data_IF_495926126808
#
_entry.id   IF_495926126808
#
_cell.length_a   1.000
_cell.length_b   1.000
_cell.length_c   1.000
_cell.angle_alpha   90.00
_cell.angle_beta   90.00
_cell.angle_gamma   90.00
#
_symmetry.space_group_name_H-M   'P 1'
#
loop_
_entity.id
_entity.type
_entity.pdbx_description
1 polymer ?
#
# COMPACT_ATOMS: atom_id res chain seq x y z
N UNK A 1 24.68 -4.89 35.00
CA UNK A 1 23.43 -5.65 35.57
C UNK A 1 21.93 -5.32 36.24
N UNK A 2 21.90 -4.21 37.16
CA UNK A 2 21.33 -4.30 38.13
C UNK A 2 19.85 -3.28 37.16
N UNK A 3 20.56 -2.64 36.69
CA UNK A 3 19.61 -1.71 35.33
C UNK A 3 18.92 -2.56 34.18
N UNK A 4 19.43 -3.50 33.66
CA UNK A 4 19.02 -4.77 32.70
C UNK A 4 18.03 -5.28 33.73
N UNK A 5 17.69 -5.96 34.94
CA UNK A 5 17.02 -6.96 35.90
C UNK A 5 15.82 -5.85 35.95
N UNK A 6 15.81 -4.95 36.28
CA UNK A 6 15.17 -3.73 36.75
C UNK A 6 13.99 -3.50 35.48
N UNK A 7 14.09 -3.79 34.07
CA UNK A 7 13.68 -2.88 33.10
C UNK A 7 13.71 -1.74 33.03
N UNK A 8 15.03 -0.71 33.46
CA UNK A 8 15.26 0.43 33.11
C UNK A 8 15.52 0.83 31.75
N UNK A 9 15.15 1.99 31.41
CA UNK A 9 15.64 2.83 29.87
C UNK A 9 16.60 3.10 30.23
N UNK A 10 16.74 4.02 31.21
CA UNK A 10 18.20 4.94 31.20
C UNK A 10 18.70 5.10 32.97
N UNK A 11 20.09 4.89 33.06
CA UNK A 11 20.83 5.07 33.88
C UNK A 11 21.31 7.08 34.20
N UNK A 12 20.94 7.47 34.72
CA UNK A 12 21.82 8.78 34.98
C UNK A 12 22.55 8.62 36.54
N UNK A 13 23.80 9.21 36.28
CA UNK A 13 25.28 9.55 37.12
C UNK A 13 25.25 10.94 36.87
N UNK A 14 25.02 11.57 38.26
CA UNK A 14 25.00 12.95 39.08
C UNK A 14 25.93 12.97 40.14
N UNK A 15 27.12 13.93 40.57
CA UNK A 15 27.42 14.08 42.20
C UNK A 15 26.03 14.66 42.65
N UNK A 16 26.34 14.16 43.96
CA UNK A 16 25.34 14.88 45.38
C UNK A 16 23.89 14.48 45.01
N UNK A 17 24.09 13.12 44.20
CA UNK A 17 22.90 12.37 44.19
C UNK A 17 23.47 10.59 44.23
N UNK A 18 22.42 10.09 44.69
CA UNK A 18 22.39 8.42 43.96
C UNK A 18 22.11 8.19 42.41
N UNK A 19 22.94 6.89 42.16
CA UNK A 19 22.34 7.04 40.89
C UNK A 19 20.74 6.99 40.82
N UNK A 20 21.05 7.35 39.73
CA UNK A 20 18.97 7.24 39.39
C UNK A 20 18.59 6.00 37.96
N UNK A 21 17.54 5.58 37.88
CA UNK A 21 16.86 4.94 36.86
C UNK A 21 15.86 5.63 36.23
N UNK A 22 15.56 5.35 35.18
CA UNK A 22 14.31 5.47 34.22
C UNK A 22 13.35 4.39 34.41
N UNK A 23 12.43 4.15 35.05
CA UNK A 23 11.86 3.20 34.62
C UNK A 23 10.03 3.31 34.43
N UNK A 24 9.66 2.81 33.60
CA UNK A 24 8.62 3.46 32.67
C UNK A 24 8.28 5.03 32.89
N UNK A 25 8.81 5.30 32.60
CA UNK A 25 8.94 7.24 32.32
C UNK A 25 9.71 8.23 33.52
N UNK A 26 10.09 7.27 34.34
CA UNK A 26 9.99 8.00 36.13
C UNK A 26 11.52 7.65 36.74
N UNK A 27 11.83 8.67 37.13
CA UNK A 27 13.50 8.59 37.57
C UNK A 27 13.13 8.41 39.22
N UNK A 28 13.55 7.16 39.44
CA UNK A 28 13.83 6.42 40.75
C UNK A 28 15.29 6.47 41.35
N UNK A 29 15.36 6.68 42.51
CA UNK A 29 17.06 6.74 42.63
C UNK A 29 17.37 5.06 43.63
N UNK A 30 18.17 4.91 43.29
CA UNK A 30 18.60 3.64 43.50
C UNK A 30 18.90 3.99 45.40
N UNK A 31 19.07 2.76 46.11
CA UNK A 31 19.32 2.70 47.73
C UNK A 31 20.71 2.26 48.06
N UNK A 32 21.13 3.60 47.38
CA UNK A 32 22.68 3.71 47.53
C UNK A 32 23.15 4.81 47.95
N UNK A 33 24.36 5.11 48.50
CA UNK A 33 25.10 6.57 48.80
C UNK A 33 25.18 7.58 47.65
N UNK A 34 24.86 8.99 47.90
CA UNK A 34 25.30 9.74 47.14
C UNK A 34 26.68 9.74 46.37
N UNK A 35 26.65 9.84 45.00
CA UNK A 35 28.06 10.20 44.72
C UNK A 35 28.78 11.38 45.00
N UNK A 36 30.06 11.26 45.03
CA UNK A 36 30.77 12.47 45.13
C UNK A 36 31.48 12.42 43.84
N UNK A 37 31.67 13.85 43.58
CA UNK A 37 32.31 14.38 42.08
C UNK A 37 33.84 13.74 42.07
N UNK A 38 34.30 13.11 42.38
CA UNK A 38 35.74 12.36 42.03
C UNK A 38 35.14 11.17 41.61
N UNK A 39 34.29 10.74 42.36
CA UNK A 39 33.57 9.46 42.00
C UNK A 39 32.76 8.59 40.57
N UNK A 40 32.09 9.98 40.26
CA UNK A 40 31.76 10.09 39.15
C UNK A 40 32.65 10.09 37.97
N UNK A 41 33.57 10.97 38.29
CA UNK A 41 34.40 11.50 37.26
C UNK A 41 35.06 9.89 37.10
N UNK A 42 35.74 9.16 38.14
CA UNK A 42 36.58 7.91 37.89
C UNK A 42 36.28 6.74 37.12
N UNK A 43 34.45 6.36 37.48
CA UNK A 43 33.71 5.91 36.70
C UNK A 43 33.39 6.09 35.17
N UNK A 44 33.01 6.94 34.52
CA UNK A 44 32.79 7.99 33.90
C UNK A 44 34.09 7.79 32.55
N UNK A 45 35.21 8.17 33.14
CA UNK A 45 36.64 8.12 32.25
C UNK A 45 36.65 7.09 32.23
N UNK A 46 36.74 5.47 33.22
CA UNK A 46 37.06 4.11 32.67
C UNK A 46 36.45 3.61 31.82
N UNK A 47 35.53 4.29 31.05
CA UNK A 47 34.29 3.77 29.84
C UNK A 47 35.34 4.61 28.75
N UNK A 48 35.85 5.34 28.90
CA UNK A 48 36.49 6.25 27.39
C UNK A 48 37.67 5.81 26.79
N UNK A 49 37.59 5.80 25.59
CA UNK A 49 39.17 5.46 25.00
C UNK A 49 40.01 6.60 25.12
N UNK A 50 41.06 6.77 25.18
CA UNK A 50 42.05 7.75 25.00
C UNK A 50 41.57 9.16 23.80
N UNK A 51 41.31 8.89 23.04
CA UNK A 51 40.45 9.49 21.89
C UNK A 51 38.92 10.32 22.29
N UNK A 52 38.38 9.58 22.91
CA UNK A 52 36.58 10.01 23.40
C UNK A 52 37.39 11.18 24.84
N UNK A 53 38.26 10.41 25.33
CA UNK A 53 39.07 11.27 26.77
C UNK A 53 39.17 12.75 26.07
N UNK A 54 39.75 12.84 25.26
CA UNK A 54 40.10 14.12 24.70
C UNK A 54 39.33 14.87 23.90
N UNK A 55 38.16 14.06 23.15
CA UNK A 55 37.10 14.88 22.48
C UNK A 55 36.08 15.26 23.89
N UNK A 56 35.81 14.71 25.04
CA UNK A 56 35.31 15.11 26.26
C UNK A 56 36.13 16.39 26.92
N UNK A 57 37.17 16.25 26.54
CA UNK A 57 38.33 17.56 27.37
C UNK A 57 38.40 18.81 26.52
N UNK A 58 38.37 18.59 25.05
CA UNK A 58 38.26 19.47 23.60
C UNK A 58 36.24 20.55 24.00
N UNK A 59 35.16 19.50 23.99
CA UNK A 59 33.93 20.13 23.78
C UNK A 59 33.00 20.01 24.87
N UNK A 60 33.74 19.57 26.00
CA UNK A 60 32.82 19.28 27.28
C UNK A 60 31.88 18.24 27.40
N UNK A 61 31.77 17.63 26.47
CA UNK A 61 30.52 16.48 26.15
C UNK A 61 31.07 15.18 24.95
N UNK A 62 30.81 14.22 25.22
CA UNK A 62 31.21 12.73 24.44
C UNK A 62 29.95 12.14 24.11
N UNK A 63 29.78 11.35 22.80
CA UNK A 63 29.10 10.60 22.97
C UNK A 63 29.34 9.12 22.54
N UNK A 64 29.17 7.59 22.97
CA UNK A 64 29.92 6.61 22.50
C UNK A 64 28.98 5.59 22.63
N UNK A 65 29.10 4.42 22.01
CA UNK A 65 28.39 3.35 22.53
C UNK A 65 29.65 2.34 23.87
N UNK A 66 28.71 2.03 24.80
CA UNK A 66 29.64 1.21 25.36
C UNK A 66 28.96 -0.44 25.92
N UNK A 67 29.31 -1.29 25.10
CA UNK A 67 29.45 -2.98 25.41
C UNK A 67 29.16 -3.42 26.27
N UNK A 68 28.85 -4.22 27.68
CA UNK A 68 28.78 -4.85 28.55
C UNK A 68 28.62 -6.31 28.45
N UNK A 69 29.55 -7.31 27.85
CA UNK A 69 29.99 -8.61 28.04
C UNK A 69 28.65 -9.34 28.48
N UNK A 70 27.63 -9.92 27.98
CA UNK A 70 26.63 -10.60 28.61
C UNK A 70 25.33 -10.06 29.46
N UNK A 71 25.50 -8.60 29.36
CA UNK A 71 24.54 -8.15 30.41
C UNK A 71 23.74 -7.16 29.01
N UNK A 72 24.14 -6.17 28.36
CA UNK A 72 23.73 -4.94 27.63
C UNK A 72 24.92 -4.27 26.95
N UNK A 73 24.05 -3.85 25.64
CA UNK A 73 24.61 -2.49 24.90
C UNK A 73 24.38 -1.11 25.67
N UNK A 74 24.78 -0.17 25.81
CA UNK A 74 24.49 0.92 26.03
C UNK A 74 24.61 2.06 25.47
N UNK A 75 23.69 3.03 24.96
CA UNK A 75 24.20 4.71 24.09
C UNK A 75 24.36 5.34 25.54
N UNK A 76 26.11 6.19 25.75
CA UNK A 76 26.31 7.01 26.77
C UNK A 76 26.31 8.32 26.35
N UNK A 77 26.09 9.03 26.88
CA UNK A 77 26.41 10.56 26.85
C UNK A 77 26.76 11.26 28.15
N UNK A 78 28.41 12.12 28.02
CA UNK A 78 28.71 12.39 29.34
C UNK A 78 29.29 13.68 28.71
N UNK A 79 28.86 14.60 29.93
CA UNK A 79 28.93 15.71 29.67
C UNK A 79 29.14 16.78 31.23
N UNK A 80 30.07 17.57 30.73
CA UNK A 80 29.99 18.53 32.07
C UNK A 80 28.99 19.29 32.33
N UNK A 81 28.54 19.32 33.68
CA UNK A 81 27.60 20.11 34.07
C UNK A 81 28.26 20.31 35.48
N UNK A 82 28.10 21.80 35.28
CA UNK A 82 28.39 22.88 37.15
C UNK A 82 29.82 22.34 37.68
N UNK A 83 31.01 22.42 36.49
CA UNK A 83 31.92 22.18 36.71
C UNK A 83 32.54 20.56 37.16
N UNK A 84 31.54 19.75 37.00
CA UNK A 84 31.74 18.31 37.60
C UNK A 84 30.98 17.74 35.86
N UNK A 85 31.46 16.20 35.80
CA UNK A 85 31.38 15.31 35.09
C UNK A 85 29.79 14.61 35.34
N UNK A 86 29.06 14.31 34.38
CA UNK A 86 27.75 13.79 34.37
C UNK A 86 27.58 12.69 33.45
N UNK A 87 27.17 11.83 33.36
CA UNK A 87 26.72 11.00 32.35
C UNK A 87 25.21 10.32 32.38
N UNK A 88 24.76 9.82 31.38
CA UNK A 88 23.44 8.94 31.22
C UNK A 88 23.72 8.16 30.05
N UNK A 89 23.24 6.88 30.32
CA UNK A 89 23.20 5.38 29.87
C UNK A 89 22.02 4.88 29.66
N UNK A 90 21.40 4.72 27.98
CA UNK A 90 20.57 4.32 27.48
C UNK A 90 20.65 3.01 27.25
N UNK A 91 19.99 1.73 27.65
CA UNK A 91 20.22 0.43 27.70
C UNK A 91 19.80 0.31 25.89
N UNK A 92 20.59 -0.71 25.45
CA UNK A 92 20.16 -1.00 23.82
C UNK A 92 19.30 -2.19 23.89
N UNK A 93 18.12 -2.58 23.69
CA UNK A 93 17.49 -4.02 23.30
C UNK A 93 18.99 -5.08 22.81
N UNK A 94 19.19 -6.17 22.83
CA UNK A 94 19.57 -7.20 21.55
C UNK A 94 18.98 -7.62 21.15
N UNK A 95 17.58 -7.65 21.46
CA UNK A 95 16.51 -8.11 20.25
C UNK A 95 16.07 -7.45 19.68
N UNK A 96 16.24 -7.80 17.80
CA UNK A 96 15.95 -7.34 16.96
C UNK A 96 14.92 -7.86 16.20
N UNK A 97 13.67 -7.01 16.26
CA UNK A 97 12.10 -7.83 15.88
C UNK A 97 12.29 -8.05 14.23
N UNK A 98 11.50 -9.19 14.17
CA UNK A 98 11.08 -9.47 12.59
C UNK A 98 10.42 -8.04 11.94
N UNK A 99 10.34 -7.87 10.78
CA UNK A 99 9.67 -6.78 10.34
C UNK A 99 8.22 -6.80 10.14
N UNK A 100 7.50 -8.18 10.33
CA UNK A 100 6.05 -8.38 10.55
C UNK A 100 5.66 -7.84 12.19
N UNK A 101 6.59 -7.71 13.18
CA UNK A 101 6.37 -7.21 14.24
C UNK A 101 6.57 -5.74 14.75
N UNK A 102 6.59 -5.02 13.50
CA UNK A 102 7.00 -3.71 13.64
C UNK A 102 5.41 -3.00 13.10
N UNK A 103 4.78 -3.97 12.63
CA UNK A 103 2.91 -3.62 11.77
C UNK A 103 3.88 -2.51 10.23
N UNK A 104 4.82 -2.98 9.83
CA UNK A 104 5.18 -2.35 8.70
C UNK A 104 4.38 -2.52 7.44
N UNK A 105 3.75 -2.02 6.53
CA UNK A 105 3.38 -2.86 5.08
C UNK A 105 4.32 -4.05 4.35
N UNK A 106 3.86 -4.95 3.86
CA UNK A 106 4.42 -6.12 3.86
C UNK A 106 5.52 -5.81 2.41
N UNK A 107 4.82 -4.45 1.36
CA UNK A 107 6.29 -4.28 0.20
C UNK A 107 7.30 -3.60 1.15
N UNK A 108 7.83 -3.69 2.25
CA UNK A 108 8.74 -3.41 3.04
C UNK A 108 9.89 -4.16 2.99
N UNK A 109 9.47 -5.54 3.19
CA UNK A 109 10.33 -6.57 3.26
C UNK A 109 10.55 -6.65 2.11
N UNK A 110 10.08 -6.67 0.93
CA UNK A 110 10.47 -6.98 -0.41
C UNK A 110 11.79 -6.19 -0.64
N UNK A 111 12.18 -5.49 0.50
CA UNK A 111 13.78 -4.48 -0.04
C UNK A 111 14.88 -5.09 0.23
N UNK A 112 14.62 -6.31 1.30
CA UNK A 112 16.02 -7.10 1.57
C UNK A 112 15.89 -8.27 -0.33
N UNK A 113 15.10 -7.97 -0.36
CA UNK A 113 15.58 -9.11 -1.84
C UNK A 113 16.16 -8.23 -3.30
N UNK A 114 16.54 -7.14 -3.25
CA UNK A 114 16.75 -5.94 -4.12
C UNK A 114 18.57 -6.51 -4.66
N UNK A 115 18.74 -6.70 -5.83
CA UNK A 115 20.12 -7.10 -5.96
C UNK A 115 20.86 -6.48 -5.59
N UNK A 116 20.90 -4.42 -6.10
CA UNK A 116 21.59 -3.51 -5.32
C UNK A 116 20.47 -2.17 -5.90
N UNK A 117 21.16 -1.22 -5.66
CA UNK A 117 20.75 -0.04 -5.66
C UNK A 117 19.91 0.77 -4.15
N UNK A 118 19.88 1.48 -3.69
CA UNK A 118 19.16 3.05 -2.82
C UNK A 118 18.14 2.54 -2.35
N UNK A 119 18.09 2.10 -1.06
CA UNK A 119 16.66 2.09 0.07
C UNK A 119 17.22 3.18 1.39
N UNK A 120 16.15 4.14 0.74
CA UNK A 120 15.79 5.29 2.09
C UNK A 120 15.13 4.90 3.16
N UNK A 121 15.55 5.02 4.32
CA UNK A 121 14.30 5.07 5.54
C UNK A 121 14.37 6.54 6.16
N UNK A 122 13.82 7.34 5.89
CA UNK A 122 13.81 8.47 6.56
C UNK A 122 12.62 8.88 7.65
N UNK A 123 12.61 10.43 8.38
CA UNK A 123 11.55 10.97 9.31
C UNK A 123 11.83 11.51 10.56
N UNK A 124 11.18 12.13 11.40
CA UNK A 124 12.38 12.68 12.56
C UNK A 124 13.12 11.91 13.24
N UNK A 125 13.54 12.52 14.13
CA UNK A 125 14.20 11.50 15.55
C UNK A 125 13.16 10.85 16.16
N UNK A 126 13.36 9.54 16.26
CA UNK A 126 12.62 8.70 17.40
C UNK A 126 11.45 8.15 16.46
N UNK A 127 11.36 8.39 15.07
CA UNK A 127 10.28 7.41 14.24
C UNK A 127 10.29 5.88 13.94
N UNK A 128 11.64 5.35 14.44
CA UNK A 128 11.41 4.14 14.02
C UNK A 128 12.52 3.61 13.16
N UNK A 129 13.28 4.64 12.76
CA UNK A 129 14.07 4.40 11.43
C UNK A 129 15.29 3.31 11.75
N UNK A 130 15.81 3.11 12.62
CA UNK A 130 17.07 2.38 13.14
C UNK A 130 16.00 1.09 13.37
N UNK A 131 15.07 1.09 13.79
CA UNK A 131 14.48 -0.17 14.12
C UNK A 131 13.93 -0.97 12.91
N UNK A 132 13.44 -0.81 11.91
CA UNK A 132 13.17 -0.32 10.53
C UNK A 132 14.68 -1.33 10.05
N UNK A 133 15.93 -0.52 10.15
CA UNK A 133 16.61 -0.75 9.40
C UNK A 133 17.48 -2.08 10.29
N UNK A 134 17.86 -2.01 11.41
CA UNK A 134 17.73 -3.46 11.93
C UNK A 134 16.83 -4.64 12.04
N UNK A 135 15.48 -4.51 11.41
CA UNK A 135 14.83 -5.78 11.25
C UNK A 135 15.03 -5.72 9.67
N UNK A 136 15.26 -4.67 8.55
CA UNK A 136 15.78 -5.56 7.20
C UNK A 136 16.65 -6.26 7.32
N UNK A 137 17.82 -5.62 8.01
CA UNK A 137 19.24 -6.25 7.70
C UNK A 137 19.62 -7.26 8.42
N UNK A 138 18.80 -7.72 9.59
CA UNK A 138 18.45 -9.09 10.33
C UNK A 138 17.89 -10.03 9.11
N UNK A 139 17.08 -10.04 8.63
CA UNK A 139 16.41 -10.47 7.57
C UNK A 139 17.03 -10.85 6.49
N UNK A 140 18.13 -9.99 6.09
CA UNK A 140 19.13 -10.30 4.84
C UNK A 140 19.90 -10.77 5.66
N UNK A 141 20.39 -10.66 6.42
CA UNK A 141 21.37 -11.64 7.90
C UNK A 141 21.07 -12.90 7.33
N UNK A 142 19.75 -13.52 7.52
CA UNK A 142 19.47 -14.74 8.15
C UNK A 142 18.77 -15.76 6.85
N UNK A 143 18.59 -14.68 5.91
CA UNK A 143 17.81 -14.91 4.57
C UNK A 143 19.17 -15.36 3.55
N UNK A 144 20.10 -14.45 3.02
CA UNK A 144 21.50 -14.87 1.78
C UNK A 144 22.63 -14.72 2.37
N UNK A 145 23.50 -15.51 1.77
CA UNK A 145 25.09 -15.63 1.82
C UNK A 145 25.61 -14.61 1.41
N UNK A 146 25.50 -13.85 1.76
CA UNK A 146 26.61 -11.85 2.07
C UNK A 146 27.40 -11.83 2.43
N UNK A 147 28.62 -10.69 2.31
CA UNK A 147 28.72 -10.05 3.37
C UNK A 147 27.99 -8.60 3.47
N UNK A 148 27.37 -7.96 4.75
CA UNK A 148 27.11 -7.22 5.14
C UNK A 148 27.93 -5.90 5.58
N UNK A 149 28.19 -4.79 5.55
CA UNK A 149 28.83 -3.63 6.57
C UNK A 149 27.90 -3.07 7.02
N UNK A 150 28.01 -2.73 8.12
CA UNK A 150 27.01 -1.37 8.64
C UNK A 150 28.10 -0.40 9.34
N UNK A 151 27.76 1.21 8.94
CA UNK A 151 28.49 1.73 9.33
C UNK A 151 27.84 3.00 10.27
N UNK A 152 27.90 2.99 11.66
CA UNK A 152 26.70 3.90 12.14
C UNK A 152 27.65 4.76 13.77
N UNK A 153 26.71 5.77 13.76
CA UNK A 153 27.46 6.58 15.14
C UNK A 153 26.52 7.15 15.72
N UNK A 154 26.03 6.40 17.69
CA UNK A 154 26.78 5.01 17.77
C UNK A 154 26.08 3.65 17.25
N UNK A 155 26.71 2.12 17.04
CA UNK A 155 26.21 1.13 16.40
C UNK A 155 24.69 0.88 17.66
N UNK A 156 23.51 1.09 17.33
CA UNK A 156 22.43 0.64 18.07
C UNK A 156 22.04 -0.67 18.16
N UNK A 157 22.15 -1.62 17.03
CA UNK A 157 21.61 -2.95 17.12
C UNK A 157 23.08 -3.83 16.81
N UNK A 158 22.96 -5.19 17.18
CA UNK A 158 23.80 -5.84 17.48
C UNK A 158 23.62 -7.22 16.40
N UNK A 159 24.18 -7.34 15.42
CA UNK A 159 23.71 -8.38 14.46
C UNK A 159 25.02 -9.58 14.76
N UNK A 160 23.80 -10.79 14.86
CA UNK A 160 24.99 -11.98 14.85
C UNK A 160 25.49 -12.59 13.16
N UNK A 161 26.44 -12.93 13.05
CA UNK A 161 26.21 -13.80 11.88
C UNK A 161 25.70 -15.26 11.68
N UNK A 162 24.83 -15.29 10.50
CA UNK A 162 23.81 -16.34 10.33
C UNK A 162 24.28 -17.03 8.75
N UNK A 163 23.59 -16.86 8.03
CA UNK A 163 24.10 -16.93 6.36
C UNK A 163 24.61 -15.84 5.84
N UNK A 164 24.63 -14.88 6.13
CA UNK A 164 25.57 -13.58 6.11
C UNK A 164 26.28 -13.65 7.08
N UNK A 165 27.53 -12.82 6.76
CA UNK A 165 28.59 -12.19 7.45
C UNK A 165 28.39 -10.87 7.45
N UNK A 166 28.39 -10.38 8.86
CA UNK A 166 27.97 -9.02 9.42
C UNK A 166 29.81 -8.12 10.49
N UNK A 167 29.64 -6.88 9.45
CA UNK A 167 31.09 -6.09 10.07
C UNK A 167 30.14 -5.21 10.34
N UNK A 168 30.34 -5.11 11.98
CA UNK A 168 29.63 -3.24 12.41
C UNK A 168 31.00 -2.44 12.88
N UNK A 169 30.81 -1.09 12.11
CA UNK A 169 31.57 0.10 12.28
C UNK A 169 31.33 1.03 12.70
N UNK A 170 31.45 1.40 14.32
CA UNK A 170 30.96 2.60 14.52
C UNK A 170 32.31 3.66 14.94
N UNK A 171 31.50 5.03 14.29
CA UNK A 171 32.91 6.26 13.73
C UNK A 171 32.82 6.54 15.23
N UNK A 172 34.32 7.30 14.88
CA UNK A 172 35.03 7.80 16.11
C UNK A 172 35.48 6.21 17.21
N UNK A 173 35.26 5.15 16.98
CA UNK A 173 36.12 4.33 17.76
C UNK A 173 36.41 2.88 16.49
N UNK A 174 35.79 2.50 15.72
CA UNK A 174 36.42 1.89 14.61
C UNK A 174 36.67 2.37 13.30
N UNK A 175 36.11 3.41 13.38
CA UNK A 175 36.55 4.66 11.95
C UNK A 175 36.62 6.03 12.26
N UNK A 176 37.66 6.66 11.63
CA UNK A 176 37.24 8.25 11.94
C UNK A 176 35.76 9.21 11.72
N UNK A 177 35.66 8.45 10.77
CA UNK A 177 34.37 8.92 9.89
C UNK A 177 33.52 8.52 9.07
N UNK A 178 32.52 8.84 9.01
CA UNK A 178 31.57 7.77 7.92
C UNK A 178 32.15 8.10 6.43
N UNK A 179 32.33 8.88 5.59
CA UNK A 179 33.38 8.63 4.68
C UNK A 179 34.64 8.00 4.61
N UNK A 180 35.53 8.11 5.23
CA UNK A 180 36.71 7.15 5.30
C UNK A 180 35.77 5.73 5.71
N UNK A 181 35.45 5.57 6.75
CA UNK A 181 34.68 4.04 6.30
C UNK A 181 34.10 3.58 5.08
N UNK A 182 32.95 4.46 4.24
CA UNK A 182 32.72 4.01 3.27
C UNK A 182 33.48 3.82 2.24
N UNK A 183 34.48 4.95 1.82
CA UNK A 183 35.74 4.80 1.22
C UNK A 183 36.60 3.21 1.25
N UNK A 184 36.50 2.80 2.47
CA UNK A 184 37.38 1.75 2.67
C UNK A 184 36.60 0.29 2.83
N UNK A 185 34.99 0.08 3.32
CA UNK A 185 34.26 -0.51 2.66
C UNK A 185 34.15 -1.16 1.87
N UNK A 186 34.03 -0.66 0.31
CA UNK A 186 34.07 -0.66 -1.09
C UNK A 186 35.23 -1.63 -1.75
N UNK A 187 36.22 -1.40 -0.47
CA UNK A 187 37.29 -2.71 -1.00
C UNK A 187 37.21 -3.54 0.45
N UNK A 188 36.40 -3.91 0.47
CA UNK A 188 36.07 -5.21 2.00
C UNK A 188 35.02 -6.39 1.26
N UNK A 189 34.75 -6.46 -0.26
CA UNK A 189 33.80 -7.05 -0.64
C UNK A 189 32.12 -7.15 0.27
N UNK A 190 31.67 -5.88 0.14
CA UNK A 190 30.78 -6.09 0.37
C UNK A 190 29.64 -6.60 -0.41
N UNK A 191 28.32 -6.89 -0.04
CA UNK A 191 27.57 -6.93 -0.74
C UNK A 191 26.01 -6.19 -0.75
N UNK A 192 25.80 -5.97 0.78
CA UNK A 192 24.80 -4.88 0.97
C UNK A 192 26.33 -4.05 2.43
N UNK A 193 25.67 -2.77 1.92
CA UNK A 193 26.03 -1.79 3.01
C UNK A 193 24.50 -0.42 3.21
N UNK A 194 24.92 -0.86 5.08
CA UNK A 194 24.23 0.21 5.70
C UNK A 194 25.05 1.48 6.22
N UNK A 195 24.67 2.87 5.88
CA UNK A 195 25.29 3.78 6.83
C UNK A 195 23.85 4.35 7.44
N UNK A 196 24.15 4.62 8.40
CA UNK A 196 23.33 5.15 9.78
C UNK A 196 22.57 6.44 9.19
N UNK A 197 23.33 7.99 8.48
CA UNK A 197 22.70 8.50 8.05
C UNK A 197 23.80 9.02 7.29
N UNK A 198 22.92 9.84 6.53
CA UNK A 198 24.10 10.90 5.33
C UNK A 198 23.45 12.38 5.78
N UNK A 199 24.37 12.42 6.03
CA UNK A 199 24.04 14.38 6.44
C UNK A 199 25.02 15.23 5.70
N UNK A 200 26.33 15.04 5.24
CA UNK A 200 27.01 15.46 4.54
C UNK A 200 27.23 15.33 2.93
N UNK A 201 27.47 16.02 1.74
CA UNK A 201 27.63 15.72 0.28
C UNK A 201 28.36 14.60 0.43
N UNK A 202 29.35 14.75 0.76
CA UNK A 202 30.46 13.34 0.35
C UNK A 202 30.06 11.96 0.83
N UNK A 203 29.48 11.95 2.22
CA UNK A 203 28.73 10.70 2.67
C UNK A 203 27.55 10.61 1.21
N UNK A 204 26.87 11.17 1.46
CA UNK A 204 25.57 11.06 0.16
C UNK A 204 26.21 11.03 -1.29
N UNK A 205 27.54 11.48 -1.98
CA UNK A 205 28.04 11.05 -3.05
C UNK A 205 28.44 9.89 -2.88
N UNK A 206 29.36 9.31 -2.33
CA UNK A 206 29.23 8.23 -1.76
C UNK A 206 28.77 6.71 -1.63
N UNK A 207 27.45 6.67 -1.03
CA UNK A 207 26.18 6.21 -1.26
C UNK A 207 25.99 5.93 -2.51
N UNK A 208 25.80 7.12 -3.19
CA UNK A 208 25.11 7.06 -4.79
C UNK A 208 26.55 5.74 -5.62
N UNK A 209 27.38 6.70 -4.97
CA UNK A 209 28.42 5.86 -6.20
C UNK A 209 28.64 4.29 -5.39
N UNK A 210 28.57 3.91 -4.31
CA UNK A 210 28.04 2.39 -4.05
C UNK A 210 26.72 1.89 -4.43
N UNK A 211 25.75 2.58 -4.23
CA UNK A 211 24.32 1.85 -5.13
C UNK A 211 24.72 1.81 -6.63
N UNK A 212 25.63 2.37 -7.41
CA UNK A 212 25.67 2.75 -8.89
C UNK A 212 26.57 1.27 -8.92
N UNK A 213 27.67 1.18 -8.27
CA UNK A 213 28.71 0.19 -8.40
C UNK A 213 27.26 -1.88 -8.32
N UNK A 214 26.28 -1.19 -7.58
CA UNK A 214 25.97 -2.94 -7.51
C UNK A 214 25.68 -3.36 -6.54
N UNK A 215 26.20 -2.27 -5.28
CA UNK A 215 25.50 -2.64 -3.77
C UNK A 215 24.48 -2.32 -3.21
N UNK A 216 23.59 -3.19 -2.57
CA UNK A 216 22.71 -2.93 -2.01
C UNK A 216 22.53 -1.75 -0.62
N UNK A 217 22.62 -0.60 -1.20
CA UNK A 217 23.00 0.27 -0.17
C UNK A 217 21.32 0.90 0.77
N UNK A 218 21.53 0.72 2.11
CA UNK A 218 20.27 1.69 3.14
C UNK A 218 20.99 2.42 4.15
N UNK A 219 20.34 3.64 3.82
CA UNK A 219 20.27 4.94 4.67
C UNK A 219 19.13 5.55 4.91
N UNK A 220 19.99 6.43 5.83
CA UNK A 220 18.63 7.36 6.74
C UNK A 220 18.88 8.64 6.58
N UNK A 221 17.59 9.59 6.44
CA UNK A 221 17.75 10.74 6.33
C UNK A 221 16.80 11.73 7.12
N UNK A 222 16.17 12.73 7.96
CA UNK A 222 15.53 13.59 8.71
C UNK A 222 14.29 14.15 7.94
N UNK A 223 14.11 13.85 6.57
CA UNK A 223 12.91 14.54 5.91
C UNK A 223 11.78 13.53 6.72
N UNK A 224 10.70 14.61 6.10
CA UNK A 224 9.39 13.44 6.56
C UNK A 224 8.71 12.89 5.61
N UNK A 225 8.89 13.51 4.20
CA UNK A 225 8.30 12.66 2.88
C UNK A 225 9.46 12.21 1.97
N UNK A 226 8.61 11.39 1.06
CA UNK A 226 9.43 10.72 -0.30
C UNK A 226 9.95 11.74 -0.96
N UNK A 227 9.20 12.51 -1.23
CA UNK A 227 9.68 13.45 -2.45
C UNK A 227 10.74 14.76 -1.66
N UNK A 228 10.41 15.09 -0.49
CA UNK A 228 11.40 16.00 0.19
C UNK A 228 13.16 15.32 0.31
N UNK A 229 12.98 13.75 0.51
CA UNK A 229 13.85 13.01 0.50
C UNK A 229 14.70 13.47 -0.70
N UNK A 230 13.97 13.60 -1.63
CA UNK A 230 14.59 13.20 -3.31
C UNK A 230 15.13 14.60 -3.13
N UNK A 231 14.46 16.12 -2.97
CA UNK A 231 14.92 17.26 -3.46
C UNK A 231 15.89 17.62 -2.37
N UNK A 232 16.05 17.32 -1.05
CA UNK A 232 17.34 17.41 -0.21
C UNK A 232 18.47 16.73 -0.73
N UNK A 233 18.51 15.05 -0.84
CA UNK A 233 19.47 14.93 -1.81
C UNK A 233 19.98 15.71 -2.68
N UNK A 234 19.13 15.97 -3.90
CA UNK A 234 19.91 17.32 -5.15
C UNK A 234 20.17 18.25 -4.42
N UNK A 235 19.33 18.86 -3.27
CA UNK A 235 19.67 20.33 -3.19
C UNK A 235 21.03 20.26 -2.25
N UNK A 236 21.52 18.77 -1.62
CA UNK A 236 22.80 18.90 -1.05
C UNK A 236 24.10 19.27 -1.96
N UNK A 237 23.75 18.73 -3.57
CA UNK A 237 24.74 19.56 -4.34
C UNK A 237 24.88 21.01 -5.00
N UNK A 238 26.20 21.17 -5.59
CA UNK A 238 26.25 22.50 -6.34
C UNK A 238 25.33 22.51 -7.51
N UNK A 239 24.89 23.65 -8.07
CA UNK A 239 24.08 23.79 -8.85
C UNK A 239 24.20 23.00 -10.29
N UNK A 240 25.18 23.12 -10.55
CA UNK A 240 26.07 22.53 -11.86
C UNK A 240 26.14 21.33 -11.77
N UNK A 241 26.22 20.70 -10.78
CA UNK A 241 26.35 19.09 -10.46
C UNK A 241 24.94 18.41 -10.51
N UNK A 242 23.50 18.93 -10.24
CA UNK A 242 22.10 18.86 -9.34
C UNK A 242 22.02 17.68 -10.64
N UNK A 243 21.70 18.11 -12.47
CA UNK A 243 21.58 17.32 -12.97
C UNK A 243 21.93 15.80 -12.94
N UNK A 244 23.42 15.96 -13.09
CA UNK A 244 23.90 14.80 -12.82
C UNK A 244 23.36 13.94 -11.86
N UNK A 245 23.51 14.55 -10.89
CA UNK A 245 22.96 13.42 -9.46
C UNK A 245 21.49 13.22 -9.81
N UNK A 246 20.78 13.75 -9.97
CA UNK A 246 19.15 13.66 -10.44
C UNK A 246 18.75 12.62 -11.47
N UNK A 247 19.77 12.30 -12.14
CA UNK A 247 19.97 11.33 -13.30
C UNK A 247 20.59 10.22 -12.50
N UNK A 248 21.91 9.91 -11.25
CA UNK A 248 22.26 9.00 -11.17
C UNK A 248 21.03 8.59 -9.93
N UNK A 249 20.62 9.39 -9.25
CA UNK A 249 19.65 9.48 -8.02
C UNK A 249 18.36 7.92 -8.61
N UNK A 250 18.01 8.70 -10.08
CA UNK A 250 16.42 8.07 -10.22
C UNK A 250 17.42 6.63 -11.00
N UNK A 251 18.45 6.74 -10.98
CA UNK A 251 18.89 4.84 -11.65
C UNK A 251 18.72 4.27 -10.81
N UNK A 252 19.81 4.27 -9.77
CA UNK A 252 19.84 3.43 -8.17
C UNK A 252 18.82 3.63 -7.25
N UNK A 253 17.99 4.81 -7.01
CA UNK A 253 17.23 4.63 -6.13
C UNK A 253 15.77 3.77 -6.51
N UNK A 254 16.21 2.66 -5.39
CA UNK A 254 14.82 1.67 -5.28
C UNK A 254 13.74 1.81 -4.36
N UNK A 255 13.82 2.00 -3.42
CA UNK A 255 12.27 2.94 -2.83
C UNK A 255 13.11 3.79 -1.58
N UNK A 256 12.05 4.84 -0.99
CA UNK A 256 12.06 5.61 0.40
C UNK A 256 10.68 5.42 1.22
N UNK A 257 10.98 5.23 2.56
CA UNK A 257 9.72 5.24 3.29
C UNK A 257 10.26 6.04 4.48
N UNK A 258 8.87 7.36 4.69
CA UNK A 258 9.33 8.26 5.13
C UNK A 258 7.83 7.20 6.46
N UNK A 259 8.72 7.90 7.99
CA UNK A 259 8.23 7.39 9.05
C UNK A 259 7.74 8.32 10.16
N UNK A 260 6.33 8.23 10.36
CA UNK A 260 6.25 8.63 12.16
C UNK A 260 5.58 7.61 12.87
N UNK A 261 5.66 8.04 14.21
CA UNK A 261 5.29 7.06 14.70
C UNK A 261 4.16 7.63 15.90
N UNK A 262 2.83 7.23 15.54
CA UNK A 262 1.62 7.54 16.16
C UNK A 262 0.77 6.96 17.37
N UNK A 263 0.01 7.58 18.13
CA UNK A 263 -0.23 7.35 19.76
C UNK A 263 -1.59 6.66 19.07
N UNK A 264 -1.39 5.19 19.83
CA UNK A 264 -2.58 4.37 19.53
C UNK A 264 -3.52 4.96 20.21
N UNK A 265 -4.86 4.64 19.82
CA UNK A 265 -6.18 5.21 20.58
C UNK A 265 -6.56 4.28 21.33
N UNK A 266 -6.09 3.29 21.81
CA UNK A 266 -5.94 2.11 22.62
C UNK A 266 -5.38 2.52 24.32
N UNK A 267 -4.05 3.64 24.00
CA UNK A 267 -3.32 3.84 24.70
C UNK A 267 -2.11 2.50 25.14
N UNK A 268 -1.66 1.93 24.43
CA UNK A 268 -1.10 0.90 24.71
C UNK A 268 0.26 1.06 23.50
N UNK A 269 0.62 2.22 23.53
CA UNK A 269 2.14 2.59 23.14
C UNK A 269 1.48 3.38 21.71
N UNK A 270 2.59 3.55 20.72
CA UNK A 270 2.87 3.59 19.22
C UNK A 270 2.52 2.63 18.20
N UNK A 271 2.30 3.09 17.14
CA UNK A 271 2.49 2.25 15.94
C UNK A 271 2.99 3.15 14.89
N UNK A 272 3.46 2.50 13.65
CA UNK A 272 4.16 3.41 12.53
C UNK A 272 2.74 3.84 11.78
N UNK A 273 2.81 5.46 11.23
CA UNK A 273 2.26 5.79 10.07
C UNK A 273 4.03 5.66 8.88
N UNK A 274 3.39 5.43 7.94
CA UNK A 274 4.92 5.17 6.58
C UNK A 274 3.90 5.82 5.42
N UNK A 275 4.77 6.31 4.81
CA UNK A 275 4.80 6.90 3.49
C UNK A 275 5.64 5.92 2.52
N UNK A 276 5.07 5.13 1.57
CA UNK A 276 6.43 4.31 0.96
C UNK A 276 6.34 4.33 -0.87
N UNK A 277 7.34 5.02 -0.91
CA UNK A 277 7.57 5.38 -2.52
C UNK A 277 8.49 3.87 -3.19
N UNK A 278 8.20 3.68 -4.65
CA UNK A 278 8.89 2.89 -5.22
C UNK A 278 9.33 3.10 -6.24
N UNK A 279 10.60 3.36 -6.99
CA UNK A 279 11.04 4.00 -7.86
C UNK A 279 10.47 3.30 -8.84
N UNK A 280 9.22 3.23 -9.70
CA UNK A 280 9.11 2.70 -11.02
C UNK A 280 9.54 3.41 -11.89
N UNK A 281 9.70 3.37 -12.93
CA UNK A 281 9.99 3.59 -14.56
C UNK A 281 9.24 5.38 -14.89
N UNK A 282 8.26 5.63 -14.07
CA UNK A 282 7.47 6.64 -14.32
C UNK A 282 7.90 7.54 -12.96
N UNK A 283 8.39 7.05 -11.88
CA UNK A 283 8.90 7.70 -10.62
C UNK A 283 10.59 8.23 -11.58
N UNK A 284 11.00 7.33 -11.85
CA UNK A 284 12.68 7.82 -12.01
C UNK A 284 12.43 8.57 -13.29
N UNK A 285 11.31 8.51 -14.41
CA UNK A 285 11.40 10.02 -15.22
C UNK A 285 10.78 10.87 -14.45
N UNK A 286 10.10 11.48 -13.29
CA UNK A 286 9.69 12.32 -13.10
C UNK A 286 11.19 12.87 -11.93
N UNK A 287 12.19 11.91 -11.47
CA UNK A 287 12.81 12.41 -10.66
C UNK A 287 14.25 13.00 -11.43
N UNK A 288 14.35 12.59 -12.65
CA UNK A 288 15.49 13.46 -14.27
C UNK A 288 14.58 14.23 -14.83
N UNK A 289 13.45 14.51 -14.37
CA UNK A 289 12.96 16.26 -15.13
C UNK A 289 12.25 16.94 -13.81
N UNK A 290 12.88 16.59 -12.82
CA UNK A 290 12.56 17.67 -11.46
C UNK A 290 10.85 17.49 -11.08
N UNK A 291 10.07 17.04 -11.20
CA UNK A 291 8.67 17.42 -11.33
C UNK A 291 8.31 16.39 -10.23
N UNK A 292 8.59 17.39 -8.86
CA UNK A 292 8.42 16.36 -7.31
C UNK A 292 6.74 16.31 -7.10
N UNK A 293 6.22 17.57 -7.45
CA UNK A 293 4.48 17.21 -7.38
C UNK A 293 4.31 15.83 -8.14
N UNK A 294 4.45 15.55 -9.09
CA UNK A 294 4.04 14.14 -10.10
C UNK A 294 4.45 13.28 -9.43
N UNK A 295 5.49 12.94 -8.39
CA UNK A 295 6.02 11.87 -7.63
C UNK A 295 5.21 11.54 -6.73
N UNK A 296 4.51 12.74 -5.66
CA UNK A 296 3.15 12.49 -4.87
C UNK A 296 2.20 11.75 -5.63
N UNK A 297 1.68 12.66 -6.22
CA UNK A 297 0.47 12.16 -7.36
C UNK A 297 0.51 10.63 -7.64
N UNK A 298 1.51 10.44 -8.24
CA UNK A 298 1.86 9.38 -8.97
C UNK A 298 1.85 7.76 -7.58
N UNK A 299 2.60 8.02 -6.49
CA UNK A 299 3.05 7.37 -5.43
C UNK A 299 1.35 6.91 -5.21
N UNK A 300 0.21 8.22 -5.10
CA UNK A 300 -0.98 7.51 -4.76
C UNK A 300 -2.21 7.30 -5.39
N UNK A 301 -1.32 7.20 -6.77
CA UNK A 301 -2.25 6.39 -7.88
C UNK A 301 -1.91 4.55 -8.04
N UNK A 302 -0.77 5.03 -7.50
CA UNK A 302 0.03 3.43 -7.56
C UNK A 302 -0.45 1.94 -6.58
N UNK A 303 -0.80 2.42 -5.82
CA UNK A 303 -1.30 1.31 -4.33
C UNK A 303 -1.67 0.23 -5.01
N UNK A 304 -2.50 0.15 -5.77
CA UNK A 304 -2.96 -1.46 -5.92
C UNK A 304 -1.82 -2.27 -6.82
N UNK A 305 -0.58 -1.66 -7.52
CA UNK A 305 0.24 -2.20 -8.34
C UNK A 305 1.66 -2.28 -7.69
N UNK A 306 1.96 -1.10 -7.56
CA UNK A 306 3.26 -1.14 -6.67
C UNK A 306 3.78 -0.88 -5.08
N UNK A 307 2.39 -1.33 -4.70
CA UNK A 307 2.23 -0.93 -3.59
C UNK A 307 2.36 0.17 -2.38
N UNK A 308 2.72 1.34 -3.56
CA UNK A 308 2.89 2.35 -2.88
C UNK A 308 2.00 3.28 -1.83
N UNK A 309 2.36 4.22 -1.30
CA UNK A 309 1.11 4.71 -0.23
C UNK A 309 1.52 5.91 0.11
N UNK A 310 0.88 7.19 -0.06
CA UNK A 310 1.12 8.01 1.32
C UNK A 310 0.65 8.73 2.14
N UNK A 311 1.64 9.26 2.98
CA UNK A 311 1.32 9.71 4.35
C UNK A 311 -0.13 9.66 4.92
N UNK A 312 -0.53 10.70 4.19
CA UNK A 312 -2.03 10.44 4.59
C UNK A 312 -3.08 8.98 4.22
N UNK A 313 -2.55 8.41 3.01
CA UNK A 313 -3.34 6.97 2.71
C UNK A 313 -3.15 6.15 3.91
N UNK A 314 -1.83 6.52 4.98
CA UNK A 314 -1.47 5.67 5.59
C UNK A 314 -2.25 5.13 7.37
N UNK A 315 -2.26 7.05 7.19
CA UNK A 315 -3.33 7.72 8.47
C UNK A 315 -4.94 6.85 8.47
N UNK A 316 -5.38 7.21 7.00
CA UNK A 316 -6.77 6.71 6.91
C UNK A 316 -6.86 5.34 7.09
N UNK A 317 -5.86 4.58 6.62
CA UNK A 317 -5.84 3.13 7.01
C UNK A 317 -6.09 2.77 8.56
N UNK A 318 -5.29 3.35 9.14
CA UNK A 318 -5.01 3.50 10.73
C UNK A 318 -6.28 3.30 11.35
N UNK A 319 -6.80 4.90 10.89
CA UNK A 319 -8.11 5.36 11.43
C UNK A 319 -9.11 4.51 10.72
N UNK A 320 -9.16 3.75 9.72
CA UNK A 320 -10.61 2.89 9.10
C UNK A 320 -10.56 1.47 10.27
N UNK A 321 -9.15 1.17 10.52
CA UNK A 321 -9.08 0.00 11.10
C UNK A 321 -9.06 0.27 12.93
N UNK A 322 -9.53 1.26 12.95
CA UNK A 322 -10.10 1.63 14.53
C UNK A 322 -8.33 1.83 15.46
N UNK A 323 -7.16 1.82 15.20
CA UNK A 323 -6.02 1.95 15.75
C UNK A 323 -5.98 3.06 16.14
N UNK A 324 -6.19 4.18 15.54
CA UNK A 324 -5.95 5.82 15.83
C UNK A 324 -7.20 6.60 15.82
N UNK A 325 -7.26 7.51 16.36
CA UNK A 325 -8.43 8.54 16.45
C UNK A 325 -7.98 9.37 15.64
N UNK A 326 -9.76 9.93 15.52
CA UNK A 326 -9.50 11.15 13.77
C UNK A 326 -8.22 12.28 14.12
N UNK A 327 -8.39 12.73 15.99
CA UNK A 327 -7.55 13.90 16.22
C UNK A 327 -6.04 13.93 16.27
N UNK A 328 -5.65 12.08 16.15
CA UNK A 328 -4.49 12.13 16.35
C UNK A 328 -4.09 11.64 14.77
N UNK A 329 -4.76 11.50 13.78
CA UNK A 329 -4.65 11.28 12.53
C UNK A 329 -4.50 12.84 11.78
N UNK A 330 -5.27 13.88 12.27
CA UNK A 330 -5.62 15.30 11.73
C UNK A 330 -4.32 15.92 12.44
N UNK A 331 -4.10 15.92 13.66
CA UNK A 331 -2.48 16.26 14.20
C UNK A 331 -1.18 15.46 13.79
N UNK A 332 -1.00 14.58 13.17
CA UNK A 332 0.15 14.12 12.39
C UNK A 332 0.52 14.38 11.12
N UNK A 333 -1.01 14.38 10.38
CA UNK A 333 -0.61 14.98 8.74
C UNK A 333 0.29 16.11 8.55
N UNK A 334 1.07 15.79 7.69
CA UNK A 334 1.55 17.08 7.17
C UNK A 334 0.55 18.15 6.18
N UNK A 335 -0.58 17.14 5.92
CA UNK A 335 -1.89 18.28 4.76
C UNK A 335 -2.89 17.42 5.58
N UNK A 336 -3.41 18.12 6.39
CA UNK A 336 -4.80 17.84 7.19
C UNK A 336 -5.69 18.35 6.34
N UNK A 337 -5.64 19.30 5.29
CA UNK A 337 -6.89 19.62 4.64
C UNK A 337 -7.55 18.97 3.91
N UNK A 338 -6.24 17.76 3.14
CA UNK A 338 -5.84 17.07 2.19
C UNK A 338 -6.81 15.94 2.93
N UNK A 339 -6.21 15.52 4.14
CA UNK A 339 -6.50 13.94 4.87
C UNK A 339 -7.93 14.23 5.14
N UNK A 340 -8.56 15.52 5.44
CA UNK A 340 -10.26 15.99 5.79
C UNK A 340 -10.99 15.81 4.80
N UNK A 341 -10.63 16.08 3.40
CA UNK A 341 -11.05 15.89 2.07
C UNK A 341 -11.57 14.57 1.68
N UNK A 342 -10.19 13.80 1.85
CA UNK A 342 -10.38 12.21 1.87
C UNK A 342 -11.02 11.63 2.35
N UNK A 343 -11.36 11.94 3.77
CA UNK A 343 -11.87 11.63 4.87
C UNK A 343 -13.28 11.81 4.38
N UNK A 344 -13.69 12.84 3.95
CA UNK A 344 -15.47 12.95 3.80
C UNK A 344 -15.67 12.43 2.43
N UNK A 345 -14.46 12.10 1.36
CA UNK A 345 -15.07 11.73 0.21
C UNK A 345 -15.04 10.23 0.23
N UNK A 346 -14.50 9.59 1.31
CA UNK A 346 -14.72 8.46 1.23
C UNK A 346 -15.29 7.51 2.52
N UNK A 347 -15.86 8.34 3.28
CA UNK A 347 -16.69 8.62 4.63
C UNK A 347 -17.85 9.54 5.15
N UNK A 348 -18.21 9.98 4.27
CA UNK A 348 -19.25 10.86 4.82
C UNK A 348 -19.77 11.06 5.49
N UNK A 349 -20.33 10.16 6.75
CA UNK A 349 -21.00 10.48 7.81
C UNK A 349 -19.80 10.24 9.17
N UNK A 350 -18.31 10.23 8.86
CA UNK A 350 -17.37 10.25 9.94
C UNK A 350 -17.04 11.40 10.66
N UNK A 351 -17.20 12.61 9.65
CA UNK A 351 -17.29 14.08 9.96
C UNK A 351 -18.85 14.06 10.92
N UNK A 352 -19.90 13.50 10.38
CA UNK A 352 -20.98 14.36 11.29
C UNK A 352 -21.24 13.04 13.11
N UNK A 353 -20.34 12.00 12.60
CA UNK A 353 -20.32 11.22 14.03
C UNK A 353 -19.61 11.93 15.39
N UNK A 354 -17.78 12.89 14.36
CA UNK A 354 -17.01 13.16 15.43
C UNK A 354 -17.06 14.28 15.46
N UNK A 355 -17.71 15.66 15.12
CA UNK A 355 -18.19 16.51 15.17
C UNK A 355 -19.53 16.98 16.21
N UNK A 356 -19.82 15.31 16.73
CA UNK A 356 -20.64 15.71 18.03
C UNK A 356 -20.27 15.35 19.15
N UNK A 357 -18.50 15.59 19.04
CA UNK A 357 -17.38 15.70 20.75
C UNK A 357 -16.50 16.72 20.20
N UNK A 358 -16.69 17.52 20.64
CA UNK A 358 -15.54 18.87 21.35
C UNK A 358 -15.22 20.17 20.37
N UNK A 359 -15.62 21.44 20.38
CA UNK A 359 -15.00 22.81 19.47
C UNK A 359 -15.58 22.77 18.27
N UNK A 360 -16.74 23.97 18.35
CA UNK A 360 -17.03 24.77 16.99
C UNK A 360 -15.92 25.28 16.52
N UNK A 361 -16.50 25.51 15.21
CA UNK A 361 -15.96 26.47 13.86
C UNK A 361 -16.66 28.37 14.42
N UNK A 362 -15.79 28.81 14.59
CA UNK A 362 -16.01 30.77 15.02
C UNK A 362 -17.14 30.64 14.32
N UNK A 363 -17.82 31.87 14.39
CA UNK A 363 -19.19 32.45 13.85
C UNK A 363 -18.97 33.73 12.85
N UNK A 364 -17.80 33.53 12.26
CA UNK A 364 -17.49 34.98 11.54
C UNK A 364 -17.21 34.61 10.14
N UNK A 365 -17.66 33.61 9.75
CA UNK A 365 -17.27 33.51 8.25
C UNK A 365 -18.55 33.21 7.26
N UNK A 366 -19.76 33.96 6.98
CA UNK A 366 -20.61 33.67 6.22
C UNK A 366 -20.35 33.23 4.97
N UNK A 367 -19.32 33.16 4.59
CA UNK A 367 -18.97 32.91 3.02
C UNK A 367 -19.39 30.97 2.48
N UNK A 368 -19.52 30.56 3.42
CA UNK A 368 -19.76 28.93 3.70
C UNK A 368 -21.67 28.68 3.26
N UNK A 369 -22.42 29.81 4.23
CA UNK A 369 -23.61 29.32 4.10
C UNK A 369 -23.91 29.95 2.77
N UNK A 370 -23.21 30.91 1.91
CA UNK A 370 -24.11 30.93 0.75
C UNK A 370 -23.58 30.05 -0.42
N UNK A 371 -22.36 29.61 -0.41
CA UNK A 371 -22.08 28.19 -1.22
C UNK A 371 -22.42 27.04 -1.15
N UNK A 372 -23.13 26.94 0.12
CA UNK A 372 -24.40 26.08 0.10
C UNK A 372 -25.29 25.90 0.06
N UNK A 373 -25.81 26.98 -0.42
CA UNK A 373 -27.31 28.01 -0.84
C UNK A 373 -27.18 27.76 -2.54
N UNK A 374 -26.06 28.13 -2.83
CA UNK A 374 -25.46 27.85 -4.28
C UNK A 374 -25.60 26.28 -5.20
N UNK A 375 -24.98 25.28 -4.36
CA UNK A 375 -24.76 24.53 -3.79
C UNK A 375 -26.53 23.54 -4.23
N UNK A 376 -27.02 23.75 -3.04
CA UNK A 376 -27.99 23.19 -2.83
C UNK A 376 -29.10 23.85 -4.54
N UNK A 377 -29.12 24.80 -4.60
CA UNK A 377 -29.56 25.12 -6.20
C UNK A 377 -28.99 24.40 -7.09
N UNK A 378 -27.82 24.16 -7.15
CA UNK A 378 -27.44 23.19 -8.75
C UNK A 378 -27.68 21.48 -8.23
N UNK A 379 -28.20 21.04 -6.95
CA UNK A 379 -28.64 20.21 -6.80
C UNK A 379 -30.17 19.91 -6.93
N UNK A 380 -30.98 20.88 -7.22
CA UNK A 380 -32.40 20.79 -7.32
C UNK A 380 -32.56 21.06 -8.70
N UNK A 381 -31.80 21.86 -9.59
CA UNK A 381 -31.89 21.78 -11.04
C UNK A 381 -31.48 20.29 -11.86
N UNK A 382 -30.78 19.69 -10.88
CA UNK A 382 -29.88 18.09 -11.62
C UNK A 382 -30.99 17.59 -10.73
N UNK A 383 -31.92 17.20 -10.20
CA UNK A 383 -33.18 16.29 -10.02
C UNK A 383 -34.19 16.79 -10.21
N UNK A 384 -34.54 17.85 -10.90
CA UNK A 384 -35.48 18.33 -12.22
C UNK A 384 -34.81 17.48 -13.82
N UNK A 385 -33.86 17.88 -13.90
CA UNK A 385 -33.37 17.06 -15.18
C UNK A 385 -33.44 15.15 -14.92
N UNK A 386 -33.15 15.40 -13.70
CA UNK A 386 -33.40 13.82 -13.58
C UNK A 386 -34.89 13.12 -13.63
N UNK A 387 -35.72 13.62 -13.38
CA UNK A 387 -37.30 13.23 -13.44
C UNK A 387 -37.61 13.81 -14.74
N UNK A 388 -37.40 14.87 -15.64
CA UNK A 388 -37.49 14.78 -16.79
C UNK A 388 -37.20 14.01 -17.86
N UNK A 389 -35.70 13.06 -17.50
CA UNK A 389 -35.18 11.66 -18.13
C UNK A 389 -36.38 10.44 -17.75
N UNK A 390 -36.53 10.79 -16.50
CA UNK A 390 -37.77 9.51 -16.13
C UNK A 390 -38.75 9.28 -16.81
N UNK A 391 -39.69 10.49 -16.84
CA UNK A 391 -41.24 10.73 -17.24
C UNK A 391 -40.82 10.55 -19.16
N UNK A 392 -40.00 11.10 -19.73
CA UNK A 392 -39.83 10.41 -21.05
C UNK A 392 -39.19 9.26 -21.81
N UNK A 393 -38.75 8.23 -20.25
CA UNK A 393 -38.48 7.00 -20.64
C UNK A 393 -39.80 6.10 -20.52
N UNK A 394 -40.39 6.77 -19.33
CA UNK A 394 -41.96 6.20 -19.18
C UNK A 394 -43.05 6.59 -20.37
N UNK A 395 -42.72 7.50 -20.89
CA UNK A 395 -43.57 7.73 -22.44
C UNK A 395 -43.08 6.65 -23.44
N UNK A 396 -41.66 6.31 -23.65
CA UNK A 396 -41.23 5.39 -24.69
C UNK A 396 -41.97 4.17 -24.00
N UNK A 397 -41.79 3.93 -22.71
CA UNK A 397 -42.00 2.51 -22.01
C UNK A 397 -44.18 2.37 -22.72
N UNK A 398 -44.91 3.40 -22.66
CA UNK A 398 -46.11 3.66 -22.25
C UNK A 398 -46.50 3.12 -24.41
N UNK A 399 -45.53 3.59 -25.03
CA UNK A 399 -45.74 3.61 -26.55
C UNK A 399 -45.08 2.19 -26.92
N UNK A 400 -44.21 1.71 -26.20
CA UNK A 400 -43.90 0.10 -26.63
C UNK A 400 -44.74 -0.71 -25.97
N UNK A 401 -45.64 -0.62 -24.97
CA UNK A 401 -46.38 -1.41 -24.21
C UNK A 401 -47.83 -1.73 -25.24
N UNK A 402 -48.15 -0.32 -26.16
CA UNK A 402 -49.74 0.22 -26.82
C UNK A 402 -48.85 -0.68 -28.02
N UNK A 403 -47.62 -0.97 -28.91
CA UNK A 403 -47.67 -1.94 -29.97
C UNK A 403 -47.51 -3.17 -29.88
N UNK A 404 -46.90 -3.55 -28.89
CA UNK A 404 -47.60 -4.88 -28.11
C UNK A 404 -48.71 -5.35 -28.16
N UNK A 405 -49.67 -4.53 -27.44
CA UNK A 405 -50.79 -4.60 -27.59
C UNK A 405 -51.59 -5.11 -29.40
N UNK A 406 -51.14 -3.88 -30.04
CA UNK A 406 -51.78 -4.02 -31.41
C UNK A 406 -51.21 -4.77 -32.05
N UNK A 407 -49.59 -5.68 -31.70
CA UNK A 407 -49.11 -6.84 -32.25
C UNK A 407 -49.87 -8.16 -32.09
N UNK A 408 -50.38 -8.36 -30.78
CA UNK A 408 -50.89 -9.36 -30.16
C UNK A 408 -52.63 -9.72 -30.79
N UNK A 409 -53.11 -8.31 -31.16
CA UNK A 409 -54.66 -8.29 -31.96
C UNK A 409 -54.48 -9.04 -33.30
N UNK A 410 -53.21 -8.27 -33.63
CA UNK A 410 -52.92 -8.86 -35.27
C UNK A 410 -52.69 -10.48 -35.26
N UNK A 411 -51.96 -11.47 -34.23
CA UNK A 411 -51.87 -12.49 -34.18
C UNK A 411 -52.97 -13.44 -33.80
N UNK A 412 -54.16 -12.86 -32.98
CA UNK A 412 -55.51 -13.29 -32.92
C UNK A 412 -55.94 -13.57 -34.44
N UNK A 413 -55.92 -12.23 -35.06
CA UNK A 413 -56.98 -12.10 -36.14
C UNK A 413 -56.35 -13.37 -37.43
N UNK A 414 -54.81 -13.10 -37.33
CA UNK A 414 -54.55 -14.75 -38.08
C UNK A 414 -54.90 -15.43 -37.68
N UNK A 415 -54.41 -15.73 -36.37
CA UNK A 415 -55.32 -17.38 -35.94
C UNK A 415 -56.31 -18.00 -36.32
N UNK A 416 -57.40 -16.59 -36.40
CA UNK A 416 -59.00 -17.09 -36.47
C UNK A 416 -58.95 -17.22 -38.33
N UNK A 417 -58.12 -16.25 -38.98
CA UNK A 417 -58.22 -16.81 -40.35
C UNK A 417 -57.46 -18.43 -40.70
N UNK A 418 -56.66 -18.46 -40.44
CA UNK A 418 -56.17 -20.19 -40.58
C UNK A 418 -57.22 -21.29 -40.00
N UNK A 419 -57.88 -20.90 -39.25
CA UNK A 419 -58.88 -21.29 -39.01
C UNK A 419 -59.91 -21.93 -39.70
N UNK A 420 -60.43 -21.02 -40.26
CA UNK A 420 -61.47 -21.00 -41.64
C UNK A 420 -60.80 -21.62 -42.54
N UNK A 421 -59.52 -21.45 -43.08
CA UNK A 421 -59.31 -21.79 -44.31
C UNK A 421 -58.86 -23.48 -43.90
N UNK A 422 -58.71 -23.99 -42.60
CA UNK A 422 -58.35 -25.33 -42.21
C UNK A 422 -59.67 -26.17 -42.40
N UNK A 423 -61.21 -25.55 -41.96
CA UNK A 423 -62.01 -26.08 -42.06
C UNK A 423 -62.51 -26.05 -43.11
N UNK A 424 -62.28 -25.10 -44.13
CA UNK A 424 -62.80 -25.29 -45.96
C UNK A 424 -61.89 -26.17 -46.27
N UNK A 425 -60.58 -26.68 -45.76
CA UNK A 425 -60.08 -27.49 -46.58
C UNK A 425 -60.39 -28.95 -46.42
N UNK A 426 -61.19 -28.77 -45.16
CA UNK A 426 -61.28 -30.52 -44.69
C UNK A 426 -63.02 -30.65 -45.44
N UNK A 427 -63.63 -29.48 -45.76
CA UNK A 427 -64.93 -29.69 -46.36
C UNK A 427 -64.48 -30.19 -47.79
N UNK A 428 -63.68 -29.50 -48.24
CA UNK A 428 -63.47 -29.91 -49.73
C UNK A 428 -62.11 -30.64 -50.38
N UNK A 429 -62.29 -31.48 -49.14
CA UNK A 429 -61.60 -33.40 -48.74
C UNK A 429 -62.37 -34.12 -49.14
N UNK A 430 -63.27 -33.73 -47.62
CA UNK A 430 -64.79 -34.70 -47.92
C UNK A 430 -65.19 -34.46 -49.00
N UNK A 431 -65.54 -33.57 -50.00
CA UNK A 431 -66.03 -33.57 -51.13
C UNK A 431 -65.92 -34.37 -52.10
N UNK A 432 -64.30 -33.73 -52.07
CA UNK A 432 -63.56 -34.78 -53.56
C UNK A 432 -63.43 -36.00 -52.72
N UNK A 433 -63.46 -37.06 -51.67
CA UNK A 433 -63.46 -38.06 -51.38
C UNK A 433 -64.92 -38.54 -51.75
N UNK A 434 -66.11 -37.86 -51.92
CA UNK A 434 -67.64 -38.46 -51.96
C UNK A 434 -67.92 -38.36 -53.49
N UNK A 435 -66.77 -37.37 -54.29
CA UNK A 435 -66.54 -37.37 -55.79
C UNK A 435 -66.41 -38.57 -56.19
N UNK A 436 -64.93 -38.73 -55.61
CA UNK A 436 -63.98 -40.42 -56.29
C UNK A 436 -65.12 -41.61 -55.76
N UNK A 437 -65.91 -41.52 -55.08
CA UNK A 437 -66.37 -42.53 -54.63
C UNK A 437 -68.01 -42.76 -55.32
N UNK A 438 -68.54 -41.88 -55.86
CA UNK A 438 -69.33 -41.59 -56.77
C UNK A 438 -68.90 -41.78 -57.75
N UNK A 439 -68.02 -42.00 -58.15
CA UNK A 439 -67.15 -41.82 -59.37
C UNK A 439 -66.78 -43.75 -59.63
N UNK A 440 -66.15 -44.41 -58.57
CA UNK A 440 -66.04 -45.10 -58.65
C UNK A 440 -67.11 -46.35 -58.52
N UNK A 441 -68.33 -45.84 -57.81
CA UNK A 441 -69.47 -46.97 -58.18
C UNK A 441 -69.89 -46.90 -59.60
N UNK A 442 -70.14 -45.48 -60.36
CA UNK A 442 -70.57 -45.96 -61.74
C UNK A 442 -69.48 -46.21 -62.40
N UNK A 443 -68.23 -46.26 -62.31
CA UNK A 443 -67.05 -47.26 -62.81
C UNK A 443 -67.50 -49.02 -62.63
N UNK A 444 -68.02 -49.03 -61.67
CA UNK A 444 -68.58 -50.15 -61.37
C UNK A 444 -68.94 -51.28 -61.67
N UNK A 445 -70.50 -50.11 -61.98
CA UNK A 445 -71.97 -50.16 -62.18
C UNK A 445 -71.70 -50.57 -64.12
N UNK A 446 -70.85 -49.75 -64.65
CA UNK A 446 -70.11 -49.93 -66.06
C UNK A 446 -69.53 -50.98 -66.45
N UNK A 447 -68.95 -51.18 -65.29
CA UNK A 447 -67.92 -52.90 -65.67
C UNK A 447 -69.11 -53.65 -65.91
N UNK A 448 -70.11 -53.64 -64.53
CA UNK A 448 -71.30 -54.72 -64.66
C UNK A 448 -71.66 -54.75 -65.58
N UNK A 449 -72.53 -53.95 -65.86
CA UNK A 449 -73.20 -53.39 -67.52
C UNK A 449 -72.29 -54.05 -68.94
N UNK A 450 -71.34 -54.07 -68.77
CA UNK A 450 -70.38 -54.55 -69.94
C UNK A 450 -70.18 -56.28 -69.47
N UNK A 451 -70.09 -56.92 -68.50
CA UNK A 451 -70.72 -58.26 -68.32
C UNK A 451 -71.50 -58.54 -68.33
N UNK A 452 -72.96 -58.13 -68.48
CA UNK A 452 -74.11 -58.77 -68.83
C UNK A 452 -74.26 -58.60 -70.52
N UNK A 453 -73.70 -57.40 -70.75
CA UNK A 453 -73.37 -57.30 -72.65
C UNK A 453 -72.66 -58.51 -72.94
N UNK A 454 -71.62 -58.38 -72.30
CA UNK A 454 -70.65 -59.55 -72.89
C UNK A 454 -71.39 -61.13 -72.83
N UNK A 455 -72.04 -61.17 -71.78
CA UNK A 455 -73.09 -62.85 -71.34
C UNK A 455 -73.98 -63.11 -71.89
N UNK A 456 -74.77 -61.37 -72.64
CA UNK A 456 -75.83 -62.14 -73.65
C UNK A 456 -75.28 -61.72 -75.22
N UNK A 457 -74.40 -61.34 -75.34
CA UNK A 457 -73.95 -61.84 -76.71
C UNK A 457 -73.43 -63.28 -76.65
N UNK A 458 -72.43 -63.51 -75.46
CA UNK A 458 -71.95 -64.91 -75.42
C UNK A 458 -73.45 -66.06 -75.15
N UNK A 459 -74.63 -65.66 -75.35
CA UNK A 459 -76.03 -66.74 -75.30
C UNK A 459 -76.77 -66.43 -76.54
N UNK A 460 -76.62 -64.93 -77.24
CA UNK A 460 -76.75 -64.92 -78.61
C UNK A 460 -76.48 -65.50 -79.40
N UNK A 461 -75.51 -65.49 -79.36
CA UNK A 461 -74.20 -66.86 -80.40
C UNK A 461 -74.63 -67.96 -79.68
N UNK A 462 -75.17 -69.12 -80.38
CA UNK A 462 -75.12 -70.65 -79.48
C UNK A 462 -73.93 -71.49 -80.04
N UNK A 463 -72.72 -70.77 -79.69
CA UNK A 463 -71.50 -71.57 -79.83
C UNK A 463 -71.19 -71.76 -78.07
N UNK A 464 -70.26 -72.69 -77.47
CA UNK A 464 -69.30 -73.05 -76.76
C UNK A 464 -68.17 -71.75 -76.73
N UNK A 465 -67.42 -71.12 -75.77
CA UNK A 465 -66.21 -70.20 -76.03
C UNK A 465 -65.33 -71.16 -75.76
N UNK A 466 -63.87 -71.56 -76.33
CA UNK A 466 -62.89 -71.98 -76.31
C UNK A 466 -61.73 -70.78 -76.94
N UNK A 467 -61.94 -69.27 -76.32
CA UNK A 467 -60.96 -68.31 -76.46
C UNK A 467 -59.75 -68.40 -75.72
N UNK A 468 -58.46 -68.77 -76.46
CA UNK A 468 -57.51 -67.65 -76.06
C UNK A 468 -57.75 -66.16 -75.89
N UNK A 469 -57.74 -65.64 -74.96
CA UNK A 469 -56.15 -65.11 -74.73
C UNK A 469 -55.76 -64.84 -73.15
N UNK A 470 -54.84 -64.89 -72.63
CA UNK A 470 -53.75 -64.32 -71.63
C UNK A 470 -53.83 -63.14 -71.94
N UNK A 471 -53.96 -62.03 -71.72
CA UNK A 471 -52.54 -61.51 -70.89
C UNK A 471 -52.87 -60.19 -69.44
#
# INVERSE_FOLDING_TARGET
MFMTKKGASDLHLKPTRPPLLRIQGRLIPLKATPLKPSEVRNMLEAILTPAQKQRFEEHQAVDLGYGLPGVARFRCNFFQQRGTMAGVFRRIPFEIKNVQDLNLPDVIETFTSYPGGLVLVTGPTGSGKSTTLAALIRKIATTRPCHIVTIEDPIEFLFTDDKATVSQREVGTDTPSFKEALRNTMRQDPDVIMVGEMRDLETIATVITAAETGHLVFSTLHTNSAAQTIDRIIDSFPADQQDQIRSQLALVLRAVVSMTLVERQDKQGLIPAVEVLINSPKIAKHIEHGEIKEIHEEMEKSVAYFKMQSMNQSLIALLANGVISYDTAIETSLHPEDLSLKLRKMFPSIEERFREGAMAPSPADFSEITELIEIKRLYEEMEERHQAKIAEKDEIIAQLQADVAELRHKVEETASADQALREEAERLRAENKRLRDESSQKISQLNERIRELNQRLMEATGKNPSGFFKH
#
